data_IF_662816592083
#
_entry.id   IF_662816592083
#
_cell.length_a   1.000
_cell.length_b   1.000
_cell.length_c   1.000
_cell.angle_alpha   90.00
_cell.angle_beta   90.00
_cell.angle_gamma   90.00
#
_symmetry.space_group_name_H-M   'P 1'
#
loop_
_entity.id
_entity.type
_entity.pdbx_description
1 polymer ?
#
# COMPACT_ATOMS: atom_id res chain seq x y z
N UNK A 1 5.73 2.96 12.87
CA UNK A 1 6.20 2.56 12.24
C UNK A 1 6.36 2.34 10.87
N UNK A 2 7.92 1.83 10.07
CA UNK A 2 7.91 2.01 8.54
C UNK A 2 7.89 0.60 8.13
N UNK A 3 6.77 -0.31 8.11
CA UNK A 3 6.54 -1.98 7.73
C UNK A 3 6.78 -1.98 6.88
N UNK A 4 5.54 -0.84 5.79
CA UNK A 4 5.61 -0.88 4.28
C UNK A 4 6.38 -0.38 3.49
N UNK A 5 7.51 0.95 4.44
CA UNK A 5 8.33 1.57 3.71
C UNK A 5 9.69 0.53 4.06
N UNK A 6 9.59 -0.58 4.89
CA UNK A 6 10.90 -1.12 4.79
C UNK A 6 11.11 -2.22 3.14
N UNK A 7 10.26 -2.51 3.09
CA UNK A 7 9.77 -3.38 2.06
C UNK A 7 10.17 -2.90 0.93
N UNK A 8 10.07 -1.52 0.85
CA UNK A 8 10.12 -0.70 -0.40
C UNK A 8 11.64 0.02 -0.99
N UNK A 9 11.69 0.10 -2.60
CA UNK A 9 12.80 0.82 -2.41
C UNK A 9 12.84 1.79 -3.61
N UNK A 10 12.74 3.77 -3.01
CA UNK A 10 12.58 4.23 -4.40
C UNK A 10 13.79 4.79 -5.03
N UNK A 11 13.66 4.94 -5.75
CA UNK A 11 15.07 5.69 -6.95
C UNK A 11 15.41 6.96 -6.46
N UNK A 12 14.85 7.47 -5.50
CA UNK A 12 14.84 8.87 -4.77
C UNK A 12 14.45 8.56 -3.80
N UNK A 13 14.33 9.64 -2.54
CA UNK A 13 13.85 10.10 -1.29
C UNK A 13 12.29 10.57 -1.80
N UNK A 14 11.46 9.79 -1.91
CA UNK A 14 10.06 10.02 -1.81
C UNK A 14 9.39 10.29 -0.42
N UNK A 15 8.01 11.43 -0.09
CA UNK A 15 7.56 11.42 0.88
C UNK A 15 5.98 11.11 0.35
N UNK A 16 5.19 10.09 1.18
CA UNK A 16 3.82 10.03 0.76
C UNK A 16 3.57 11.03 1.96
N UNK A 17 2.44 11.78 1.18
CA UNK A 17 1.21 12.30 1.99
C UNK A 17 0.04 11.45 2.02
N UNK A 18 -0.36 11.57 3.32
CA UNK A 18 -0.80 10.96 3.46
C UNK A 18 -2.48 12.16 4.03
N UNK A 19 -3.75 12.07 4.07
CA UNK A 19 -4.48 13.01 4.34
C UNK A 19 -5.62 12.04 5.20
N UNK A 20 -5.44 11.98 6.74
CA UNK A 20 -6.87 11.44 6.92
C UNK A 20 -7.59 12.02 7.61
N UNK A 21 -8.93 11.54 6.94
CA UNK A 21 -10.61 11.91 7.25
C UNK A 21 -11.17 11.39 8.26
N UNK A 22 -12.36 12.00 8.99
CA UNK A 22 -12.83 11.35 9.60
C UNK A 22 -14.46 11.23 9.71
N UNK A 23 -14.83 10.00 9.17
CA UNK A 23 -16.27 9.55 8.55
C UNK A 23 -17.36 9.13 9.32
N UNK A 24 -18.35 9.42 9.59
CA UNK A 24 -19.39 8.39 10.19
C UNK A 24 -20.26 7.64 9.37
N UNK A 25 -20.27 6.24 9.84
CA UNK A 25 -21.15 5.55 9.56
C UNK A 25 -21.23 5.25 8.16
N UNK A 26 -19.99 5.37 7.22
CA UNK A 26 -19.85 5.27 5.89
C UNK A 26 -19.02 4.31 5.12
N UNK A 27 -18.57 3.36 6.02
CA UNK A 27 -17.52 2.49 6.27
C UNK A 27 -17.45 1.19 7.42
N UNK A 28 -17.08 0.47 7.62
CA UNK A 28 -16.83 -0.76 8.51
C UNK A 28 -15.99 -0.27 9.70
N UNK A 29 -14.60 0.00 9.29
CA UNK A 29 -13.39 0.17 10.26
C UNK A 29 -12.92 1.48 9.25
N UNK A 30 -12.41 1.83 8.06
CA UNK A 30 -11.81 2.27 7.51
C UNK A 30 -11.77 1.89 5.76
N UNK A 31 -11.45 2.74 5.42
CA UNK A 31 -10.57 2.49 3.68
C UNK A 31 -9.95 3.59 3.29
N UNK A 32 -8.63 3.13 2.73
CA UNK A 32 -8.03 3.94 1.93
C UNK A 32 -7.88 3.69 0.52
N UNK A 33 -7.24 4.96 -0.31
CA UNK A 33 -6.96 4.60 -1.92
C UNK A 33 -5.74 5.82 -1.86
N UNK A 34 -5.02 5.69 -3.08
CA UNK A 34 -4.24 6.93 -3.75
C UNK A 34 -5.73 7.93 -4.11
N UNK A 35 -4.82 8.96 -4.35
CA UNK A 35 -5.84 10.14 -4.82
C UNK A 35 -5.90 10.37 -6.31
N UNK A 36 -4.77 9.60 -6.87
CA UNK A 36 -4.53 9.49 -8.55
C UNK A 36 -4.07 8.19 -9.12
N UNK A 37 -4.19 7.88 -10.05
CA UNK A 37 -3.68 7.06 -10.55
C UNK A 37 -3.02 7.56 -12.44
N UNK A 38 -2.23 6.39 -12.58
CA UNK A 38 -1.29 6.58 -13.43
C UNK A 38 -1.25 5.48 -14.68
N UNK A 39 -1.42 5.91 -16.28
CA UNK A 39 -1.55 5.08 -17.05
C UNK A 39 -0.17 4.56 -17.04
N UNK A 40 0.01 2.89 -17.19
CA UNK A 40 0.85 1.95 -17.25
C UNK A 40 0.87 1.70 -18.73
N UNK A 41 -0.03 1.21 -19.64
CA UNK A 41 0.34 0.05 -20.86
C UNK A 41 -1.51 -0.05 -21.29
N UNK A 42 -1.19 -0.59 -22.06
CA UNK A 42 -2.41 -1.79 -23.12
C UNK A 42 -1.87 -2.74 -23.19
N UNK A 43 -2.74 -3.67 -22.39
CA UNK A 43 -2.24 -5.36 -22.23
C UNK A 43 -3.27 -6.00 -23.49
N UNK A 44 -3.85 -5.03 -24.11
CA UNK A 44 -4.66 -5.81 -24.69
C UNK A 44 -6.14 -5.97 -25.11
N UNK A 45 -6.57 -5.66 -23.40
CA UNK A 45 -7.72 -6.23 -22.63
C UNK A 45 -8.50 -5.27 -22.44
N UNK A 46 -7.55 -4.19 -21.45
CA UNK A 46 -8.05 -3.27 -20.91
C UNK A 46 -6.78 -2.28 -20.91
N UNK A 47 -7.23 -0.63 -20.58
CA UNK A 47 -6.16 0.38 -20.23
C UNK A 47 -5.81 -0.04 -18.70
N UNK A 48 -4.47 -0.41 -18.11
CA UNK A 48 -3.94 -0.67 -17.18
C UNK A 48 -3.29 0.37 -16.58
N UNK A 49 -3.85 0.93 -14.91
CA UNK A 49 -3.59 1.85 -14.39
C UNK A 49 -2.79 1.65 -13.17
N UNK A 50 -1.54 2.42 -12.71
CA UNK A 50 -1.11 1.94 -11.22
C UNK A 50 -1.87 3.28 -10.42
N UNK A 51 -1.79 2.56 -8.88
CA UNK A 51 -1.86 4.28 -8.01
C UNK A 51 -0.89 4.70 -8.16
N UNK A 52 -1.28 6.13 -7.81
CA UNK A 52 -0.40 7.18 -7.98
C UNK A 52 0.68 7.57 -6.66
N UNK A 53 0.59 6.91 -5.50
CA UNK A 53 1.45 6.66 -4.48
C UNK A 53 2.46 5.25 -4.92
N UNK A 54 1.80 4.30 -5.76
CA UNK A 54 2.83 3.07 -6.01
C UNK A 54 3.77 3.99 -7.50
N UNK A 55 3.52 4.52 -8.21
CA UNK A 55 3.91 5.67 -9.33
C UNK A 55 4.85 6.58 -8.72
N UNK A 56 4.87 7.41 -7.82
CA UNK A 56 5.71 8.42 -6.88
C UNK A 56 6.69 7.58 -6.43
N UNK A 57 6.59 6.13 -5.73
CA UNK A 57 7.44 5.44 -5.28
C UNK A 57 9.18 4.71 -6.10
N UNK A 58 7.65 4.51 -6.99
CA UNK A 58 8.44 3.82 -8.54
C UNK A 58 9.25 4.82 -9.46
N UNK A 59 8.93 5.70 -9.84
CA UNK A 59 9.88 7.06 -10.69
C UNK A 59 10.21 7.90 -9.57
N UNK A 60 10.16 8.22 -8.93
CA UNK A 60 10.53 9.64 -7.90
C UNK A 60 9.28 10.68 -8.39
N UNK A 61 8.56 10.75 -8.77
CA UNK A 61 8.21 11.74 -9.68
C UNK A 61 6.48 11.62 -8.61
N UNK A 62 6.04 12.75 -8.06
CA UNK A 62 4.94 13.25 -7.52
C UNK A 62 3.71 13.45 -9.02
N UNK A 63 2.72 12.44 -8.93
CA UNK A 63 1.78 12.44 -9.92
C UNK A 63 1.00 13.44 -9.68
N UNK A 64 0.83 14.33 -8.13
CA UNK A 64 -0.74 14.63 -8.31
C UNK A 64 0.14 16.49 -7.73
N UNK A 65 1.51 16.42 -7.74
CA UNK A 65 1.81 17.49 -7.23
C UNK A 65 1.84 18.17 -5.85
N UNK A 66 2.03 18.83 -4.83
CA UNK A 66 1.54 19.51 -3.54
C UNK A 66 -0.18 18.86 -2.91
N UNK A 67 -0.91 18.17 -4.28
CA UNK A 67 -1.45 17.46 -3.16
C UNK A 67 -1.68 16.26 -2.21
N UNK A 68 -2.43 15.77 -1.60
CA UNK A 68 -2.16 14.54 -0.97
C UNK A 68 -2.04 12.98 -1.94
N UNK A 69 -1.24 12.34 -1.35
CA UNK A 69 -0.71 11.12 -2.68
C UNK A 69 -2.15 10.03 -2.31
N UNK A 70 -2.54 10.24 -0.95
CA UNK A 70 -3.31 9.36 -0.37
C UNK A 70 -4.24 9.67 0.70
N UNK A 71 -5.52 9.18 0.78
CA UNK A 71 -6.53 9.59 1.52
C UNK A 71 -6.93 8.07 2.23
N UNK A 72 -6.86 8.34 3.78
CA UNK A 72 -7.40 6.84 4.85
C UNK A 72 -8.47 8.11 5.33
N UNK A 73 -9.57 7.17 5.49
CA UNK A 73 -10.82 7.99 6.19
C UNK A 73 -11.17 6.92 7.15
N UNK A 74 -11.49 6.95 8.14
CA UNK A 74 -11.77 6.24 9.61
C UNK A 74 -13.19 6.32 10.33
N UNK A 75 -13.71 5.31 10.09
CA UNK A 75 -15.29 5.43 10.76
C UNK A 75 -15.00 5.83 12.23
N UNK A 76 -15.17 6.96 12.87
CA UNK A 76 -15.56 7.77 13.93
C UNK A 76 -16.15 6.70 15.11
N UNK A 77 -17.33 5.87 15.00
CA UNK A 77 -17.65 5.11 15.82
C UNK A 77 -16.88 3.90 15.54
N UNK A 78 -16.39 2.96 15.06
CA UNK A 78 -15.16 2.50 15.44
C UNK A 78 -14.14 2.44 15.90
N UNK A 79 -13.38 4.01 15.63
CA UNK A 79 -12.31 4.37 16.19
C UNK A 79 -12.26 4.53 17.68
N UNK A 80 -13.73 4.72 18.18
CA UNK A 80 -14.03 5.20 19.33
C UNK A 80 -14.11 4.07 20.26
N UNK A 81 -15.15 2.85 19.53
CA UNK A 81 -15.56 2.37 20.53
C UNK A 81 -14.95 0.37 20.08
N UNK A 82 -13.87 0.30 19.39
CA UNK A 82 -13.74 -0.77 18.89
C UNK A 82 -11.66 -0.95 18.90
N UNK A 83 -11.43 0.28 18.22
CA UNK A 83 -10.15 0.29 18.13
C UNK A 83 -9.23 0.19 19.24
N UNK A 84 -8.33 -0.41 19.35
CA UNK A 84 -7.03 -0.91 20.19
C UNK A 84 -5.70 0.05 20.43
N UNK A 85 -5.35 0.91 20.47
CA UNK A 85 -4.28 1.41 20.11
C UNK A 85 -2.82 0.66 20.89
N UNK A 86 -2.22 -0.08 20.09
CA UNK A 86 -1.28 -0.31 20.89
C UNK A 86 0.07 0.70 21.51
N UNK A 87 0.04 0.56 22.85
CA UNK A 87 0.75 1.35 23.50
C UNK A 87 2.54 1.63 22.90
N UNK A 88 3.37 0.64 22.15
CA UNK A 88 4.03 0.37 21.73
C UNK A 88 4.16 -0.27 19.95
N UNK A 89 3.46 1.06 19.20
CA UNK A 89 3.12 0.32 17.37
C UNK A 89 4.49 0.30 17.23
N UNK A 90 5.51 0.60 17.00
CA UNK A 90 6.80 0.29 16.02
C UNK A 90 7.25 -1.32 17.06
N UNK A 91 7.30 -1.63 18.30
CA UNK A 91 7.47 -2.85 18.59
C UNK A 91 6.89 -4.21 18.55
N UNK A 92 5.43 -3.26 18.39
CA UNK A 92 3.89 -4.58 18.39
C UNK A 92 4.19 -5.98 19.18
N UNK A 93 4.70 -5.46 20.71
CA UNK A 93 4.99 -6.69 21.70
C UNK A 93 3.53 -7.19 21.87
N UNK A 94 2.87 -6.14 22.49
CA UNK A 94 1.89 -6.09 23.46
C UNK A 94 0.81 -6.90 22.69
N UNK A 95 0.15 -7.55 23.66
CA UNK A 95 -1.01 -8.75 22.86
C UNK A 95 -2.62 -7.82 22.72
N UNK A 96 -3.20 -7.93 21.60
CA UNK A 96 -4.40 -7.19 21.49
C UNK A 96 -5.48 -7.93 22.41
N UNK A 97 -5.74 -7.30 23.11
CA UNK A 97 -7.14 -7.80 24.25
C UNK A 97 -7.79 -8.75 23.67
N UNK A 98 -8.36 -9.51 24.33
CA UNK A 98 -9.05 -10.53 23.65
C UNK A 98 -10.36 -10.14 24.08
N UNK A 99 -11.47 -10.25 23.42
CA UNK A 99 -12.69 -10.39 23.90
C UNK A 99 -13.50 -10.67 25.13
N UNK A 100 -13.70 -9.58 26.18
CA UNK A 100 -13.85 -9.73 27.22
C UNK A 100 -15.66 -9.66 27.96
N UNK A 101 -16.11 -10.32 28.57
CA UNK A 101 -16.94 -9.77 29.52
C UNK A 101 -17.41 -8.97 30.37
N UNK A 102 -17.56 -7.65 30.80
CA UNK A 102 -17.41 -7.28 32.04
C UNK A 102 -18.27 -6.00 32.03
N UNK A 103 -19.80 -6.65 32.31
CA UNK A 103 -21.01 -6.11 32.61
C UNK A 103 -21.76 -5.79 30.62
N UNK A 104 -21.04 -6.25 29.58
CA UNK A 104 -21.07 -5.95 27.95
C UNK A 104 -19.75 -6.86 27.30
N UNK A 105 -20.14 -6.83 26.43
CA UNK A 105 -18.85 -7.62 24.96
C UNK A 105 -18.30 -6.51 25.32
N UNK A 106 -16.89 -6.27 25.48
CA UNK A 106 -15.80 -5.27 25.18
C UNK A 106 -14.55 -6.41 24.13
N UNK A 107 -15.06 -5.80 23.02
CA UNK A 107 -14.19 -6.73 21.90
C UNK A 107 -12.97 -5.20 20.95
N UNK A 108 -12.05 -5.68 20.79
CA UNK A 108 -11.13 -4.34 20.35
C UNK A 108 -10.25 -5.25 18.88
N UNK A 109 -10.13 -4.20 18.10
CA UNK A 109 -9.69 -4.88 16.61
C UNK A 109 -8.07 -4.09 16.74
N UNK A 110 -6.93 -4.56 16.29
CA UNK A 110 -5.60 -3.49 16.44
C UNK A 110 -5.44 -2.60 15.35
N UNK A 111 -5.75 -1.38 15.62
CA UNK A 111 -5.88 -0.11 15.26
C UNK A 111 -4.78 -0.25 14.06
N UNK A 112 -3.12 -0.65 14.23
CA UNK A 112 -2.48 -0.70 13.29
C UNK A 112 -2.75 -1.74 12.00
N UNK A 113 -2.81 -2.76 12.81
CA UNK A 113 -3.24 -3.69 11.31
C UNK A 113 -4.61 -3.12 10.87
N UNK A 114 -5.36 -2.41 11.13
CA UNK A 114 -6.38 -1.67 10.32
C UNK A 114 -5.79 -0.71 9.44
N UNK A 115 -5.39 0.13 10.28
CA UNK A 115 -4.18 0.91 9.04
C UNK A 115 -2.76 0.34 8.39
N UNK A 116 -2.48 -0.49 8.86
CA UNK A 116 -1.45 -1.27 7.87
C UNK A 116 -1.99 -1.53 6.39
N UNK A 117 -3.42 -2.54 6.55
CA UNK A 117 -4.20 -3.22 5.67
C UNK A 117 -4.59 -1.79 4.67
N UNK A 118 -5.45 -1.05 5.14
CA UNK A 118 -5.45 0.26 4.56
C UNK A 118 -4.47 1.10 3.68
N UNK A 119 -3.10 0.71 3.72
CA UNK A 119 -1.89 1.60 2.92
C UNK A 119 -1.94 0.48 1.81
N UNK A 120 -1.89 -0.56 2.24
CA UNK A 120 -2.09 -2.14 1.64
C UNK A 120 -3.05 -1.72 0.24
N UNK A 121 -4.13 -0.51 0.24
CA UNK A 121 -4.96 -0.45 -0.48
C UNK A 121 -4.22 0.17 -1.80
N UNK A 122 -4.05 1.53 -0.71
CA UNK A 122 -3.31 3.14 -1.28
C UNK A 122 -2.11 2.56 -2.26
N UNK A 123 -1.53 1.13 -2.41
CA UNK A 123 -0.03 0.95 -2.91
C UNK A 123 -0.46 0.36 -3.84
N UNK A 124 -1.23 -0.98 -3.54
CA UNK A 124 -1.58 -2.05 -4.61
C UNK A 124 -2.63 -2.85 -4.91
N UNK A 125 -3.47 -3.26 -3.42
CA UNK A 125 -4.48 -3.79 -3.22
C UNK A 125 -5.83 -2.95 -3.99
N UNK A 126 -5.92 -2.90 -5.18
CA UNK A 126 -6.94 -1.72 -5.19
C UNK A 126 -7.73 -2.48 -7.01
N UNK A 127 -8.58 -3.57 -7.32
CA UNK A 127 -9.12 -3.92 -8.35
C UNK A 127 -10.58 -3.37 -8.32
N UNK A 128 -10.84 -3.00 -10.00
CA UNK A 128 -11.72 -2.36 -10.47
C UNK A 128 -12.66 -3.71 -11.38
N UNK A 129 -12.32 -5.31 -10.91
CA UNK A 129 -13.51 -5.93 -11.70
C UNK A 129 -14.63 -6.03 -10.49
N UNK A 130 -15.81 -6.82 -11.41
CA UNK A 130 -16.79 -6.76 -10.57
C UNK A 130 -16.49 -7.74 -9.48
N UNK A 131 -17.21 -7.23 -8.29
CA UNK A 131 -16.40 -8.97 -7.14
C UNK A 131 -17.44 -9.80 -7.30
N UNK A 132 -18.65 -10.22 -8.08
CA UNK A 132 -19.30 -11.10 -7.83
C UNK A 132 -19.11 -12.14 -9.33
N UNK A 133 -18.65 -11.14 -10.43
CA UNK A 133 -18.61 -11.93 -11.66
C UNK A 133 -17.20 -12.19 -12.76
N UNK A 134 -16.20 -11.45 -11.61
CA UNK A 134 -14.85 -11.08 -11.71
C UNK A 134 -14.33 -10.19 -13.42
N UNK A 135 -15.50 -9.61 -13.78
CA UNK A 135 -15.42 -9.11 -15.40
C UNK A 135 -14.83 -7.64 -14.98
N UNK A 136 -14.07 -7.36 -16.08
CA UNK A 136 -13.50 -5.89 -16.00
C UNK A 136 -13.58 -5.09 -17.18
N UNK A 137 -14.12 -3.94 -16.94
CA UNK A 137 -14.70 -3.02 -18.28
C UNK A 137 -13.25 -2.70 -18.99
N UNK A 138 -12.91 -1.15 -19.49
CA UNK A 138 -11.97 -0.80 -20.19
C UNK A 138 -10.73 -0.29 -19.53
N UNK A 139 -10.99 -0.11 -18.25
CA UNK A 139 -10.20 0.12 -16.69
C UNK A 139 -9.81 -0.90 -16.35
N UNK A 140 -8.58 -1.12 -15.96
CA UNK A 140 -8.04 -1.61 -14.86
C UNK A 140 -6.83 -1.39 -14.31
N UNK A 141 -6.21 -2.01 -12.81
CA UNK A 141 -5.67 -1.68 -12.34
C UNK A 141 -4.24 -2.99 -12.59
N UNK A 142 -3.02 -2.55 -12.20
CA UNK A 142 -1.96 -3.25 -11.95
C UNK A 142 -2.19 -4.40 -11.34
N UNK A 143 -3.13 -4.30 -9.75
CA UNK A 143 -3.52 -5.69 -9.36
C UNK A 143 -4.58 -6.40 -10.20
N UNK A 144 -5.22 -5.93 -10.85
CA UNK A 144 -6.33 -6.65 -11.82
C UNK A 144 -5.86 -7.06 -13.35
N UNK A 145 -4.87 -6.90 -13.23
CA UNK A 145 -3.98 -7.49 -14.74
C UNK A 145 -2.91 -9.15 -13.86
N UNK A 146 -2.73 -9.11 -13.15
CA UNK A 146 -2.83 -10.12 -12.47
C UNK A 146 -3.91 -11.03 -11.75
N UNK A 147 -5.20 -10.67 -12.20
CA UNK A 147 -6.19 -11.65 -11.43
C UNK A 147 -6.75 -12.66 -12.66
N UNK A 148 -6.88 -13.85 -12.62
CA UNK A 148 -7.71 -14.97 -13.42
C UNK A 148 -8.96 -14.94 -12.78
N UNK A 149 -9.80 -15.19 -13.40
CA UNK A 149 -11.10 -16.26 -13.54
C UNK A 149 -11.33 -17.32 -13.34
N UNK A 150 -11.31 -17.85 -12.69
CA UNK A 150 -11.19 -19.64 -12.54
C UNK A 150 -12.33 -20.31 -12.28
N UNK A 151 -13.22 -20.91 -13.20
CA UNK A 151 -14.35 -21.46 -12.39
C UNK A 151 -15.81 -21.03 -11.79
N UNK A 152 -15.60 -19.22 -12.02
CA UNK A 152 -16.01 -18.43 -11.69
C UNK A 152 -15.44 -17.62 -9.77
N UNK A 153 -14.08 -18.26 -9.55
CA UNK A 153 -13.37 -17.95 -8.32
C UNK A 153 -12.46 -16.85 -9.29
N UNK A 154 -11.82 -16.12 -8.51
CA UNK A 154 -10.69 -14.65 -8.55
C UNK A 154 -9.53 -14.94 -8.08
N UNK A 155 -8.44 -15.57 -8.72
CA UNK A 155 -6.94 -15.68 -8.21
C UNK A 155 -6.35 -14.45 -8.90
N UNK A 156 -4.98 -14.43 -7.56
CA UNK A 156 -4.30 -13.66 -7.79
C UNK A 156 -3.14 -14.58 -8.49
N UNK A 157 -2.36 -14.02 -9.93
CA UNK A 157 -2.00 -14.86 -10.29
C UNK A 157 -0.15 -14.70 -10.92
N UNK A 158 0.36 -13.23 -9.91
CA UNK A 158 1.45 -13.08 -9.92
C UNK A 158 2.76 -13.71 -9.64
N UNK A 159 3.47 -13.89 -10.48
CA UNK A 159 4.40 -15.21 -10.46
C UNK A 159 5.27 -15.19 -9.35
N UNK A 160 5.71 -13.72 -8.92
CA UNK A 160 6.35 -14.13 -6.99
C UNK A 160 5.27 -14.57 -6.27
N UNK A 161 4.12 -13.94 -6.05
CA UNK A 161 2.93 -14.21 -5.26
C UNK A 161 2.45 -16.13 -5.12
N UNK A 162 2.66 -16.42 -6.26
CA UNK A 162 2.15 -18.10 -6.26
C UNK A 162 3.32 -18.30 -6.18
N UNK A 163 4.63 -17.53 -5.86
CA UNK A 163 6.26 -19.11 -5.36
C UNK A 163 6.36 -18.52 -4.57
N UNK A 164 5.34 -17.45 -3.55
CA UNK A 164 5.66 -17.77 -1.75
C UNK A 164 4.57 -18.32 -1.42
N UNK A 165 3.25 -18.26 -2.00
CA UNK A 165 1.88 -19.02 -1.68
C UNK A 165 2.22 -20.99 -2.14
N UNK A 166 2.69 -21.19 -3.28
CA UNK A 166 2.80 -22.12 -3.92
C UNK A 166 1.53 -22.83 -4.66
N UNK A 167 0.76 -22.09 -4.94
CA UNK A 167 -0.69 -21.56 -5.98
C UNK A 167 -1.22 -20.51 -6.39
N UNK A 168 -1.87 -20.32 -7.32
CA UNK A 168 -2.96 -19.05 -7.61
C UNK A 168 -3.12 -18.75 -6.23
N UNK A 169 -3.54 -17.45 -5.73
CA UNK A 169 -4.20 -16.90 -4.29
C UNK A 169 -5.37 -16.64 -4.38
N UNK A 170 -5.83 -16.87 -3.63
CA UNK A 170 -7.43 -16.96 -3.35
C UNK A 170 -7.87 -15.36 -3.30
N UNK A 171 -8.97 -14.90 -3.89
CA UNK A 171 -8.92 -13.10 -3.30
C UNK A 171 -10.15 -13.77 -3.31
N UNK A 172 -11.08 -12.84 -2.18
CA UNK A 172 -11.80 -12.98 -1.80
C UNK A 172 -13.81 -11.61 -2.28
N UNK A 173 -12.21 -10.90 -3.09
CA UNK A 173 -13.18 -10.06 -4.31
C UNK A 173 -12.14 -9.61 -4.44
N UNK A 174 -12.08 -8.70 -5.62
CA UNK A 174 -11.12 -8.01 -6.28
C UNK A 174 -9.86 -6.56 -5.70
N UNK A 175 -9.91 -6.90 -4.34
CA UNK A 175 -8.87 -5.78 -3.72
C UNK A 175 -8.96 -6.72 -2.29
N UNK A 176 -9.00 -8.07 -1.55
CA UNK A 176 -8.98 -8.97 -0.71
C UNK A 176 -8.66 -10.37 -1.11
N UNK A 177 -7.29 -10.93 0.13
CA UNK A 177 -7.35 -12.40 -0.01
C UNK A 177 -8.01 -13.06 0.86
N UNK A 178 -8.50 -14.36 -0.23
CA UNK A 178 -9.37 -14.76 0.86
C UNK A 178 -8.86 -16.10 1.58
N UNK A 179 -8.11 -15.18 2.29
CA UNK A 179 -6.60 -15.99 3.35
C UNK A 179 -7.07 -15.52 4.94
N UNK A 180 -6.12 -15.86 5.81
CA UNK A 180 -6.24 -15.31 7.41
C UNK A 180 -4.67 -14.84 7.31
N UNK A 181 -4.58 -13.40 6.67
CA UNK A 181 -3.93 -12.74 6.63
C UNK A 181 -4.25 -11.07 6.51
N UNK A 182 -2.89 -9.59 6.81
CA UNK A 182 -3.44 -8.59 6.68
C UNK A 182 -4.65 -8.10 5.68
N UNK A 183 -4.09 -8.52 4.48
CA UNK A 183 -5.20 -7.86 3.24
C UNK A 183 -6.84 -9.01 3.06
N UNK A 184 -6.71 -9.63 4.25
CA UNK A 184 -8.48 -10.18 4.32
C UNK A 184 -9.34 -9.10 4.76
N UNK A 185 -10.81 -9.55 4.08
CA UNK A 185 -11.59 -8.46 4.15
C UNK A 185 -12.23 -8.26 5.50
N UNK A 186 -11.70 -9.16 6.58
CA UNK A 186 -12.29 -9.47 7.72
C UNK A 186 -11.04 -9.48 8.55
N UNK A 187 -11.01 -8.40 9.99
CA UNK A 187 -10.09 -8.60 10.98
C UNK A 187 -10.80 -9.04 12.36
N UNK A 188 -10.13 -9.85 12.81
CA UNK A 188 -10.84 -10.51 14.09
C UNK A 188 -10.49 -9.77 15.21
N UNK A 189 -11.79 -10.55 15.68
CA UNK A 189 -11.24 -9.41 17.25
C UNK A 189 -10.43 -9.95 18.10
N UNK A 190 -9.14 -9.31 18.85
CA UNK A 190 -8.18 -9.74 19.63
C UNK A 190 -6.82 -10.19 18.80
N UNK A 191 -7.11 -9.75 17.54
CA UNK A 191 -6.10 -10.50 16.42
C UNK A 191 -5.30 -9.51 16.23
N UNK A 192 -3.91 -9.79 15.87
CA UNK A 192 -2.56 -8.44 15.37
C UNK A 192 -2.30 -9.36 13.72
N UNK A 193 -2.63 -8.91 12.50
CA UNK A 193 -1.87 -9.28 11.71
C UNK A 193 -0.62 -8.63 10.99
N UNK A 194 -0.35 -8.70 11.01
CA UNK A 194 1.34 -8.19 10.08
C UNK A 194 1.61 -8.14 8.74
N UNK A 195 2.32 -7.59 7.81
CA UNK A 195 2.62 -8.00 6.45
C UNK A 195 3.66 -8.94 6.59
N UNK A 196 2.94 -9.50 5.23
CA UNK A 196 3.57 -10.81 5.29
C UNK A 196 4.90 -11.02 4.10
N UNK A 197 5.10 -12.17 3.75
CA UNK A 197 6.29 -12.41 2.90
C UNK A 197 5.51 -12.53 1.34
N UNK A 198 3.99 -12.85 1.35
CA UNK A 198 2.88 -12.66 0.46
C UNK A 198 2.63 -11.50 0.30
N UNK A 199 2.61 -10.52 1.31
CA UNK A 199 1.95 -8.99 0.59
C UNK A 199 3.01 -8.28 0.28
N UNK A 200 4.77 -8.67 0.32
CA UNK A 200 5.62 -8.54 -0.44
C UNK A 200 5.95 -8.85 -1.61
N UNK A 201 5.79 -9.94 -2.06
CA UNK A 201 5.56 -10.84 -3.32
C UNK A 201 4.69 -10.05 -3.97
N UNK A 202 3.18 -10.08 -3.50
CA UNK A 202 2.01 -9.21 -4.81
C UNK A 202 2.69 -7.84 -4.63
N UNK A 203 3.35 -6.96 -4.01
CA UNK A 203 4.08 -5.75 -4.37
C UNK A 203 4.77 -5.75 -5.61
N UNK A 204 5.63 -6.55 -5.19
CA UNK A 204 6.35 -6.82 -6.79
C UNK A 204 5.91 -7.04 -7.62
N UNK A 205 4.91 -7.88 -7.79
CA UNK A 205 4.39 -8.22 -9.20
C UNK A 205 3.14 -7.49 -9.49
N UNK A 206 2.61 -6.26 -8.79
CA UNK A 206 1.93 -5.27 -9.39
C UNK A 206 3.14 -4.10 -9.88
N UNK A 207 4.24 -4.50 -9.58
CA UNK A 207 5.48 -3.29 -10.17
C UNK A 207 5.89 -2.35 -9.01
N UNK A 208 6.02 -2.87 -7.86
CA UNK A 208 6.33 -1.83 -6.74
C UNK A 208 7.99 -2.73 -6.36
N UNK A 209 8.65 -1.06 -6.47
CA UNK A 209 10.13 -1.59 -6.51
C UNK A 209 10.62 -2.12 -4.75
N UNK A 210 11.07 -3.43 -4.60
CA UNK A 210 11.31 -4.00 -3.41
C UNK A 210 13.01 -3.11 -2.78
N UNK A 211 12.64 -3.06 -1.35
CA UNK A 211 14.03 -3.48 -0.85
C UNK A 211 14.69 -4.49 -1.22
N UNK A 212 16.07 -5.04 -1.84
CA UNK A 212 16.10 -5.86 -1.77
C UNK A 212 15.79 -7.56 -2.12
N UNK A 213 16.17 -7.38 -3.42
CA UNK A 213 17.07 -8.45 -4.25
C UNK A 213 17.83 -8.09 -5.38
N UNK A 214 19.07 -7.60 -4.18
CA UNK A 214 20.30 -7.58 -4.98
C UNK A 214 20.45 -8.54 -5.92
N UNK A 215 19.69 -9.15 -6.93
CA UNK A 215 20.60 -9.97 -7.97
C UNK A 215 21.02 -9.43 -8.92
N UNK A 216 22.09 -9.01 -8.78
CA UNK A 216 23.19 -8.20 -10.00
C UNK A 216 23.61 -9.61 -10.45
N UNK A 217 22.67 -9.99 -11.48
CA UNK A 217 23.20 -10.93 -12.72
C UNK A 217 23.36 -10.06 -13.61
N UNK A 218 24.30 -8.94 -13.77
CA UNK A 218 24.90 -8.75 -14.90
C UNK A 218 26.27 -8.89 -15.47
N UNK A 219 26.09 -10.20 -16.58
CA UNK A 219 27.10 -10.58 -17.04
C UNK A 219 28.28 -9.36 -17.42
N UNK A 220 28.96 -9.45 -16.51
CA UNK A 220 30.01 -8.24 -17.03
C UNK A 220 30.79 -7.84 -18.47
N UNK A 221 29.89 -6.85 -18.60
CA UNK A 221 30.47 -6.21 -19.98
C UNK A 221 31.87 -5.88 -20.15
N UNK A 222 32.92 -6.23 -20.63
CA UNK A 222 34.42 -6.08 -20.72
C UNK A 222 34.82 -4.38 -20.22
N UNK A 223 35.36 -3.90 -19.41
CA UNK A 223 35.42 -2.02 -19.20
C UNK A 223 36.15 -1.90 -20.77
N UNK A 224 34.88 -0.76 -20.67
CA UNK A 224 35.63 0.10 -22.28
C UNK A 224 35.91 1.67 -21.42
N UNK A 225 37.58 1.61 -21.13
CA UNK A 225 37.75 2.95 -20.59
C UNK A 225 36.89 4.17 -21.22
N UNK A 226 36.45 4.63 -20.38
CA UNK A 226 35.81 6.43 -20.30
C UNK A 226 36.59 7.13 -19.81
N UNK A 227 36.80 8.16 -20.95
CA UNK A 227 37.68 9.81 -20.10
C UNK A 227 37.04 10.86 -19.79
N UNK A 228 37.20 11.04 -18.76
CA UNK A 228 36.38 12.24 -17.79
C UNK A 228 36.63 12.95 -19.06
N UNK A 229 35.79 14.53 -18.81
CA UNK A 229 36.31 15.82 -18.64
C UNK A 229 35.39 16.26 -17.57
N UNK A 230 35.77 17.24 -16.28
CA UNK A 230 35.58 18.40 -15.63
C UNK A 230 34.87 19.37 -16.61
N UNK A 231 33.93 20.27 -15.53
CA UNK A 231 34.11 21.49 -14.94
C UNK A 231 32.85 21.61 -13.83
N UNK A 232 32.87 21.66 -12.44
CA UNK A 232 32.63 23.34 -12.39
C UNK A 232 31.44 24.13 -12.58
N UNK A 233 31.19 24.71 -11.37
CA UNK A 233 30.08 25.69 -11.25
C UNK A 233 28.60 25.22 -10.02
N UNK A 234 28.14 26.13 -9.34
CA UNK A 234 27.85 25.76 -7.70
C UNK A 234 26.12 26.63 -7.90
N UNK A 235 25.71 25.68 -6.61
CA UNK A 235 24.32 25.27 -6.07
C UNK A 235 23.97 27.18 -5.46
N UNK A 236 22.50 27.08 -5.40
CA UNK A 236 21.74 27.92 -4.67
C UNK A 236 20.95 27.66 -3.74
N UNK A 237 21.09 28.27 -2.47
CA UNK A 237 20.44 28.29 -1.39
C UNK A 237 18.91 28.84 -0.85
N UNK A 238 18.37 28.61 0.02
CA UNK A 238 17.25 29.13 -0.37
C UNK A 238 16.31 29.88 0.87
N UNK A 239 15.37 30.69 0.41
CA UNK A 239 14.41 31.42 1.30
C UNK A 239 12.75 30.57 0.64
N UNK A 240 12.00 30.31 1.37
CA UNK A 240 12.13 30.96 3.16
C UNK A 240 10.93 31.72 3.18
N UNK A 241 9.12 31.33 3.54
CA UNK A 241 8.25 31.42 4.45
C UNK A 241 7.36 30.85 4.52
N UNK A 242 6.41 30.80 5.70
CA UNK A 242 5.69 30.21 6.86
C UNK A 242 4.86 31.66 6.24
N UNK A 243 3.47 30.23 6.34
CA UNK A 243 1.82 31.37 7.23
C UNK A 243 1.75 30.76 7.23
N UNK A 244 0.89 31.13 8.64
CA UNK A 244 -0.13 30.88 9.55
C UNK A 244 -1.51 30.69 9.60
N UNK A 245 -2.21 29.90 8.59
CA UNK A 245 -3.45 29.54 8.20
C UNK A 245 -4.17 28.15 7.67
N UNK A 246 -3.90 27.21 8.83
CA UNK A 246 -4.50 25.72 7.87
C UNK A 246 -5.34 24.98 9.29
N UNK A 247 -6.53 24.50 8.27
CA UNK A 247 -7.75 24.18 9.27
C UNK A 247 -6.92 22.64 9.39
N UNK A 248 -7.69 22.24 10.84
CA UNK A 248 -7.39 20.89 11.51
C UNK A 248 -7.43 19.79 10.33
N UNK A 249 -6.42 19.51 9.46
CA UNK A 249 -5.72 18.65 8.78
C UNK A 249 -4.65 17.78 9.05
N UNK A 250 -4.72 16.82 10.04
CA UNK A 250 -3.13 16.32 10.36
C UNK A 250 -2.80 15.80 8.60
N UNK A 251 -1.61 16.02 8.57
CA UNK A 251 -0.52 15.22 7.26
C UNK A 251 0.09 14.50 7.88
N UNK A 252 0.17 13.14 7.34
CA UNK A 252 1.05 12.50 7.80
C UNK A 252 2.31 12.52 6.51
N UNK A 253 3.59 11.60 6.93
CA UNK A 253 3.80 11.89 6.11
C UNK A 253 5.05 10.46 6.21
N UNK A 254 5.20 9.45 5.16
CA UNK A 254 6.22 8.33 5.21
C UNK A 254 7.28 8.53 4.48
N UNK A 255 8.21 8.30 4.76
CA UNK A 255 9.82 8.63 4.44
C UNK A 255 10.19 7.49 4.13
N UNK A 256 10.81 7.08 2.52
CA UNK A 256 11.31 6.07 2.73
C UNK A 256 12.72 6.42 2.50
N UNK A 257 13.20 5.23 3.49
CA UNK A 257 15.04 5.06 3.39
C UNK A 257 15.68 4.92 1.90
N UNK A 258 16.77 4.88 2.10
CA UNK A 258 17.50 4.76 0.61
C UNK A 258 18.16 3.26 0.50
#
# INVERSE_FOLDING_TARGET
SNDWAALLSAPTPVSIEIQLSFINHEVAAATAASMTSVFVRDNGDFLVFEQGVASEIRTGIDPNGDAPDAQVNLDIDSLINYYWFDPDPAARTEPVPQCEFNGGWQCYLDAYSILAHEMGHAFAYNGLRNAETGAIGEYGSTFDDQIEVINGSMFFVGVNAVAVHGSNVPLADPAHLDLVTLMNPIIDWGVRNSISDLDAAILDDVGLPMAGTSSECTPSLPSVRSVQPTILGPKPEPRGCMNPNCPHNLKARLKMPK
#
